data_IF_927504827923
#
_entry.id   IF_927504827923
#
_cell.length_a   1.000
_cell.length_b   1.000
_cell.length_c   1.000
_cell.angle_alpha   90.00
_cell.angle_beta   90.00
_cell.angle_gamma   90.00
#
_symmetry.space_group_name_H-M   'P 1'
#
loop_
_entity.id
_entity.type
_entity.pdbx_description
1 polymer ?
#
# COMPACT_ATOMS: atom_id res chain seq x y z
N UNK A 1 -19.19 11.68 4.40
CA UNK A 1 -19.34 10.81 3.67
C UNK A 1 -19.79 9.20 4.14
N UNK A 2 -21.22 8.83 3.93
CA UNK A 2 -21.49 7.74 4.30
C UNK A 2 -21.77 6.59 3.39
N UNK A 3 -22.08 5.52 4.20
CA UNK A 3 -22.72 4.48 3.65
C UNK A 3 -23.78 3.79 4.54
N UNK A 4 -25.10 3.11 3.93
CA UNK A 4 -26.30 3.07 4.65
C UNK A 4 -26.33 3.54 6.38
N UNK A 5 -25.83 4.90 6.58
CA UNK A 5 -26.25 5.49 7.67
C UNK A 5 -25.09 5.61 8.86
N UNK A 6 -23.72 4.80 7.85
CA UNK A 6 -22.46 4.85 8.79
C UNK A 6 -21.93 5.69 8.29
N UNK A 7 -20.67 6.34 8.96
CA UNK A 7 -19.38 6.68 7.99
C UNK A 7 -18.32 5.94 7.43
N UNK A 8 -18.12 6.56 6.42
CA UNK A 8 -17.09 6.00 5.50
C UNK A 8 -15.69 5.33 5.78
N UNK A 9 -15.34 5.86 6.55
CA UNK A 9 -13.73 6.16 7.23
C UNK A 9 -13.61 4.26 7.54
N UNK A 10 -14.42 3.99 8.90
CA UNK A 10 -13.95 2.38 8.97
C UNK A 10 -14.30 1.51 8.39
N UNK A 11 -15.19 1.60 7.49
CA UNK A 11 -15.35 0.93 5.64
C UNK A 11 -14.12 0.51 5.22
N UNK A 12 -13.67 1.76 4.80
CA UNK A 12 -13.12 2.16 4.16
C UNK A 12 -11.25 1.71 4.49
N UNK A 13 -11.17 1.82 6.03
CA UNK A 13 -9.85 1.02 6.44
C UNK A 13 -9.53 0.01 6.83
N UNK A 14 -10.85 -0.91 6.46
CA UNK A 14 -10.54 -2.45 6.68
C UNK A 14 -10.23 -2.79 4.74
N UNK A 15 -10.28 -2.19 4.05
CA UNK A 15 -9.70 -2.38 2.93
C UNK A 15 -8.13 -1.86 2.90
N UNK A 16 -7.78 -1.19 3.51
CA UNK A 16 -5.87 -0.40 3.59
C UNK A 16 -5.65 -1.26 4.66
N UNK A 17 -6.13 -1.89 5.50
CA UNK A 17 -5.41 -3.12 6.45
C UNK A 17 -5.65 -4.00 5.66
N UNK A 18 -6.47 -4.82 5.10
CA UNK A 18 -5.97 -5.67 3.82
C UNK A 18 -5.14 -5.53 2.73
N UNK A 19 -5.03 -4.94 1.98
CA UNK A 19 -4.66 -4.91 0.88
C UNK A 19 -3.08 -4.22 1.05
N UNK A 20 -2.67 -3.29 2.25
CA UNK A 20 -1.33 -2.39 2.51
C UNK A 20 -0.81 -3.69 2.64
N UNK A 21 -0.60 -4.79 3.73
CA UNK A 21 0.18 -6.20 3.99
C UNK A 21 0.55 -6.80 2.69
N UNK A 22 -0.54 -6.64 2.26
CA UNK A 22 -0.20 -7.66 0.96
C UNK A 22 -0.06 -7.22 -0.30
N UNK A 23 0.01 -6.09 -0.62
CA UNK A 23 1.30 -5.01 -1.36
C UNK A 23 2.18 -5.78 -1.42
N UNK A 24 2.44 -5.11 0.20
CA UNK A 24 3.92 -5.28 0.49
C UNK A 24 4.79 -6.52 0.75
N UNK A 25 3.81 -7.51 1.42
CA UNK A 25 4.47 -8.77 0.96
C UNK A 25 4.39 -9.60 -0.56
N UNK A 26 3.62 -9.00 -1.40
CA UNK A 26 3.55 -9.19 -2.65
C UNK A 26 4.54 -8.37 -3.12
N UNK A 27 5.72 -7.52 -3.10
CA UNK A 27 6.40 -6.69 -3.56
C UNK A 27 7.46 -6.96 -2.74
N UNK A 28 7.59 -7.69 -1.66
CA UNK A 28 8.95 -8.35 -1.06
C UNK A 28 9.44 -9.53 -1.70
N UNK A 29 8.30 -10.04 -2.40
CA UNK A 29 8.24 -11.64 -2.70
C UNK A 29 8.77 -11.36 -4.65
N UNK A 30 8.51 -10.31 -5.00
CA UNK A 30 8.48 -9.68 -6.19
C UNK A 30 9.60 -9.43 -6.30
N UNK A 31 10.25 -9.05 -5.32
CA UNK A 31 12.10 -8.16 -5.89
C UNK A 31 12.56 -9.12 -4.87
N UNK A 32 12.56 -10.14 -3.86
CA UNK A 32 13.58 -11.48 -3.32
C UNK A 32 13.16 -12.72 -4.57
N UNK A 33 12.37 -12.40 -4.86
CA UNK A 33 12.31 -14.28 -5.57
C UNK A 33 12.14 -14.34 -6.90
N UNK A 34 13.06 -14.33 -7.72
CA UNK A 34 12.57 -14.32 -9.96
C UNK A 34 12.09 -14.80 -10.02
N UNK A 35 12.25 -16.32 -9.52
CA UNK A 35 11.23 -17.15 -10.30
C UNK A 35 9.57 -16.76 -10.48
N UNK A 36 9.35 -16.02 -9.19
CA UNK A 36 7.99 -15.74 -8.96
C UNK A 36 7.37 -14.51 -9.44
N UNK A 37 8.19 -13.70 -10.36
CA UNK A 37 8.14 -12.32 -10.85
C UNK A 37 7.41 -12.17 -11.92
N UNK A 38 6.81 -13.81 -12.79
CA UNK A 38 6.39 -13.70 -14.06
C UNK A 38 4.60 -13.72 -13.62
N UNK A 39 4.79 -14.26 -12.13
CA UNK A 39 3.17 -14.52 -11.94
C UNK A 39 2.69 -13.14 -10.69
N UNK A 40 3.32 -12.80 -10.60
CA UNK A 40 3.48 -11.60 -8.93
C UNK A 40 3.41 -9.83 -10.13
N UNK A 41 3.35 -9.80 -11.24
CA UNK A 41 3.88 -8.56 -11.85
C UNK A 41 2.13 -7.92 -11.92
N UNK A 42 1.48 -8.28 -12.04
CA UNK A 42 0.16 -8.12 -12.42
C UNK A 42 -0.39 -7.90 -10.79
N UNK A 43 -0.21 -8.82 -9.86
CA UNK A 43 -1.07 -8.38 -8.63
C UNK A 43 -0.10 -7.76 -7.80
N UNK A 44 1.61 -7.52 -8.18
CA UNK A 44 2.03 -6.51 -7.59
C UNK A 44 1.41 -5.07 -7.99
N UNK A 45 1.02 -4.67 -9.24
CA UNK A 45 0.49 -3.17 -9.84
C UNK A 45 -0.50 -3.16 -9.43
N UNK A 46 -1.74 -4.06 -9.37
CA UNK A 46 -3.12 -3.84 -9.32
C UNK A 46 -3.66 -3.22 -7.31
N UNK A 47 -2.33 -4.08 -6.79
CA UNK A 47 -2.39 -4.41 -5.32
C UNK A 47 -1.99 -2.81 -4.94
N UNK A 48 -0.74 -2.27 -5.61
CA UNK A 48 -0.18 -0.88 -5.11
C UNK A 48 -1.28 0.08 -5.55
N UNK A 49 -1.89 0.05 -6.38
CA UNK A 49 -2.62 0.95 -6.92
C UNK A 49 -3.98 0.65 -6.21
N UNK A 50 -5.24 -0.13 -5.93
CA UNK A 50 -5.97 -0.17 -5.01
C UNK A 50 -5.52 -0.05 -3.55
N UNK A 51 -4.39 -0.07 -2.65
CA UNK A 51 -4.05 0.02 -1.77
C UNK A 51 -3.81 2.23 -1.68
N UNK A 52 -3.41 2.02 -2.93
CA UNK A 52 -3.08 3.55 -2.70
C UNK A 52 -4.60 4.63 -2.85
N UNK A 53 -5.64 4.20 -3.75
CA UNK A 53 -6.85 4.50 -3.75
C UNK A 53 -7.55 4.32 -2.59
N UNK A 54 -7.22 2.92 -2.10
CA UNK A 54 -7.73 2.74 -0.68
C UNK A 54 -7.65 4.04 0.69
N UNK A 55 -6.30 4.07 0.23
CA UNK A 55 -5.24 4.78 1.97
C UNK A 55 -6.28 6.33 1.26
N UNK A 56 -6.09 7.44 0.13
CA UNK A 56 -7.07 8.01 -0.22
C UNK A 56 -7.99 8.28 0.38
N UNK A 57 -8.73 7.76 0.08
CA UNK A 57 -10.62 7.35 0.37
C UNK A 57 -10.42 7.55 1.74
N UNK A 58 -9.88 6.45 2.41
CA UNK A 58 -9.98 6.72 3.73
C UNK A 58 -9.26 7.94 4.51
N UNK A 59 -8.20 8.59 3.91
CA UNK A 59 -7.73 9.80 4.63
C UNK A 59 -9.25 10.70 4.76
N UNK A 60 -9.46 11.25 2.85
CA UNK A 60 -10.61 11.93 2.79
C UNK A 60 -11.94 11.64 3.60
N UNK A 61 -12.37 10.37 3.72
CA UNK A 61 -13.20 10.17 4.71
C UNK A 61 -13.35 10.01 6.14
N UNK A 62 -11.99 10.34 6.55
CA UNK A 62 -11.66 10.83 8.20
C UNK A 62 -11.66 12.29 8.25
N UNK A 63 -11.23 12.76 7.46
CA UNK A 63 -11.62 14.46 7.66
C UNK A 63 -12.59 15.05 7.55
N UNK A 64 -13.70 14.01 6.53
CA UNK A 64 -15.08 14.72 6.84
C UNK A 64 -15.70 14.21 8.16
N UNK A 65 -15.42 12.82 8.51
CA UNK A 65 -15.45 12.32 9.67
C UNK A 65 -15.03 13.18 10.71
N UNK A 66 -14.45 14.19 11.03
CA UNK A 66 -13.56 14.79 11.73
C UNK A 66 -14.26 16.29 11.64
N UNK A 67 -14.87 16.84 10.92
CA UNK A 67 -15.65 17.66 10.16
C UNK A 67 -16.68 18.01 10.68
N UNK A 68 -17.36 16.63 10.81
CA UNK A 68 -19.06 16.29 11.50
C UNK A 68 -18.87 16.24 12.70
N UNK A 69 -18.23 15.69 13.55
CA UNK A 69 -17.50 15.82 14.71
C UNK A 69 -16.05 16.38 15.25
N UNK A 70 -15.61 17.72 15.12
CA UNK A 70 -14.89 18.51 15.61
C UNK A 70 -14.63 18.34 17.15
N UNK A 71 -15.35 17.50 18.28
CA UNK A 71 -14.81 17.33 19.31
C UNK A 71 -13.81 16.14 19.31
N UNK A 72 -13.81 15.21 18.50
CA UNK A 72 -12.57 13.83 18.16
C UNK A 72 -11.27 14.95 17.89
N UNK A 73 -10.85 15.83 17.13
CA UNK A 73 -9.76 16.47 16.89
C UNK A 73 -8.30 15.70 18.08
N UNK A 74 -8.47 16.35 19.44
CA UNK A 74 -7.34 15.75 20.18
C UNK A 74 -7.27 14.86 20.38
N UNK A 75 -8.50 13.60 20.14
CA UNK A 75 -8.24 12.49 19.99
C UNK A 75 -7.69 11.66 19.01
N UNK A 76 -7.54 11.79 18.22
CA UNK A 76 -7.59 11.55 17.07
C UNK A 76 -6.20 12.06 16.23
N UNK A 77 -5.42 13.31 16.35
CA UNK A 77 -5.07 14.20 15.85
C UNK A 77 -3.42 13.00 15.14
N UNK A 78 -2.94 11.89 15.97
CA UNK A 78 -1.75 11.33 16.31
C UNK A 78 -2.15 9.89 15.09
N UNK A 79 -3.70 9.80 15.21
CA UNK A 79 -3.98 8.86 14.12
C UNK A 79 -3.87 9.44 12.51
N UNK A 80 -4.79 10.85 12.52
CA UNK A 80 -4.31 11.49 11.52
C UNK A 80 -3.89 11.76 10.59
N UNK A 81 -2.42 12.44 11.67
CA UNK A 81 -0.64 12.35 10.99
C UNK A 81 -0.49 11.53 10.24
N UNK A 82 -0.43 9.90 10.96
CA UNK A 82 -0.28 8.76 10.47
C UNK A 82 -0.73 8.57 9.21
N UNK A 83 -2.31 7.85 9.23
CA UNK A 83 -2.71 8.12 8.27
C UNK A 83 -2.77 8.89 6.95
N UNK A 84 -2.42 10.20 7.09
CA UNK A 84 -1.56 10.67 5.60
C UNK A 84 -0.45 10.62 5.46
N UNK A 85 0.65 10.24 6.43
CA UNK A 85 1.80 9.73 5.82
C UNK A 85 1.86 8.42 5.50
N UNK A 86 1.04 7.25 5.39
CA UNK A 86 0.60 6.35 4.90
C UNK A 86 -0.07 6.45 3.32
N UNK A 87 -1.23 7.79 3.42
CA UNK A 87 -1.84 7.66 1.92
C UNK A 87 -0.35 8.32 1.14
N UNK A 88 0.34 9.14 1.93
CA UNK A 88 1.62 9.89 0.92
C UNK A 88 2.64 8.78 0.56
N UNK A 89 2.82 7.71 1.33
CA UNK A 89 3.53 6.23 1.15
C UNK A 89 3.17 5.37 0.26
N UNK A 90 1.51 5.29 0.08
CA UNK A 90 0.82 4.42 -0.65
C UNK A 90 1.21 4.93 -2.05
N UNK A 91 0.72 6.34 -1.94
CA UNK A 91 0.52 6.93 -3.24
C UNK A 91 1.77 7.29 -4.49
N UNK A 92 2.92 7.14 -3.47
CA UNK A 92 4.43 7.10 -3.61
C UNK A 92 5.13 5.83 -4.20
N UNK A 93 4.26 4.60 -3.73
CA UNK A 93 4.71 3.21 -3.74
C UNK A 93 4.87 2.76 -5.23
N UNK A 94 3.05 3.20 -5.94
CA UNK A 94 3.15 3.25 -7.22
C UNK A 94 3.96 3.63 -8.29
N UNK A 95 4.47 4.39 -8.19
CA UNK A 95 5.24 4.95 -9.54
C UNK A 95 6.85 3.52 -9.44
N UNK A 96 7.13 3.87 -7.90
CA UNK A 96 8.15 2.29 -7.66
C UNK A 96 7.92 0.88 -7.88
N UNK A 97 6.30 0.34 -7.86
CA UNK A 97 5.72 -0.93 -8.19
C UNK A 97 5.73 -0.60 -9.92
N UNK A 98 5.47 0.69 -10.34
CA UNK A 98 5.72 0.43 -11.69
C UNK A 98 7.23 0.05 -12.43
N UNK A 99 7.96 0.56 -11.81
CA UNK A 99 9.42 1.26 -12.05
C UNK A 99 9.85 -0.75 -12.08
N UNK A 100 9.53 -1.34 -10.71
CA UNK A 100 9.94 -3.00 -10.75
C UNK A 100 9.42 -3.63 -11.24
N UNK A 101 8.16 -3.83 -11.69
CA UNK A 101 7.38 -4.69 -12.86
C UNK A 101 7.88 -4.40 -14.39
N UNK A 102 9.00 -3.24 -14.83
CA UNK A 102 8.89 -2.49 -15.87
C UNK A 102 10.70 -3.23 -15.85
N UNK A 103 11.47 -2.91 -14.43
CA UNK A 103 12.85 -3.33 -14.82
C UNK A 103 13.58 -4.29 -14.56
N UNK A 104 12.31 -5.27 -13.40
CA UNK A 104 12.85 -6.82 -13.07
C UNK A 104 12.63 -7.45 -14.23
N UNK A 105 13.08 -8.30 -14.46
CA UNK A 105 12.96 -9.42 -15.36
C UNK A 105 12.98 -10.99 -14.36
N UNK A 106 12.53 -11.88 -14.91
CA UNK A 106 12.63 -13.57 -14.60
C UNK A 106 12.33 -14.30 -15.27
N UNK A 107 12.98 -15.49 -15.24
CA UNK A 107 12.05 -16.78 -16.20
C UNK A 107 10.92 -16.57 -15.74
N UNK A 108 10.05 -17.71 -16.96
CA UNK A 108 8.50 -17.68 -16.86
C UNK A 108 8.65 -19.24 -16.48
N UNK A 109 8.17 -20.06 -15.68
CA UNK A 109 7.57 -21.58 -15.77
C UNK A 109 6.79 -22.38 -16.66
N UNK A 110 5.93 -21.40 -17.56
CA UNK A 110 5.20 -21.62 -19.04
C UNK A 110 5.88 -22.34 -20.02
N UNK A 111 5.73 -23.13 -20.39
CA UNK A 111 5.78 -24.21 -21.41
C UNK A 111 5.98 -23.21 -22.61
N UNK A 112 5.20 -21.82 -22.54
CA UNK A 112 5.37 -21.01 -23.73
C UNK A 112 6.18 -19.94 -23.60
N UNK A 113 6.72 -19.95 -22.38
CA UNK A 113 7.68 -18.43 -22.15
C UNK A 113 7.17 -17.66 -22.14
N UNK A 114 5.89 -17.08 -21.75
CA UNK A 114 5.13 -16.13 -21.31
C UNK A 114 5.22 -15.72 -20.50
N UNK A 115 5.59 -14.45 -20.23
CA UNK A 115 6.08 -13.15 -18.53
C UNK A 115 7.68 -13.46 -18.52
N UNK A 116 8.05 -13.89 -19.33
CA UNK A 116 9.74 -14.26 -19.39
C UNK A 116 10.39 -12.65 -19.83
N UNK A 117 10.92 -11.75 -19.03
CA UNK A 117 11.41 -10.86 -19.28
C UNK A 117 13.48 -10.75 -18.68
N UNK A 118 14.01 -10.21 -19.41
CA UNK A 118 15.26 -10.07 -18.72
C UNK A 118 15.46 -8.92 -17.72
N UNK A 119 16.07 -8.89 -16.81
CA UNK A 119 16.29 -7.40 -15.66
C UNK A 119 17.38 -6.69 -16.26
N UNK A 120 16.71 -5.29 -16.50
CA UNK A 120 17.79 -4.46 -16.78
C UNK A 120 18.77 -3.61 -15.56
N UNK A 121 20.06 -4.57 -15.82
CA UNK A 121 20.85 -4.37 -15.49
C UNK A 121 20.83 -3.46 -13.55
N UNK A 122 21.85 -2.48 -13.48
CA UNK A 122 22.09 -1.57 -12.50
C UNK A 122 20.36 -1.44 -12.00
N UNK A 123 19.64 -0.72 -13.39
CA UNK A 123 18.13 0.09 -12.55
C UNK A 123 17.53 -1.41 -12.51
N UNK A 124 17.47 -2.31 -12.38
CA UNK A 124 17.17 -3.50 -11.67
C UNK A 124 17.10 -3.64 -10.28
N UNK A 125 18.62 -3.48 -10.19
CA UNK A 125 19.34 -3.11 -8.66
C UNK A 125 18.52 -1.83 -7.60
N UNK A 126 18.61 -1.28 -8.55
CA UNK A 126 17.96 0.23 -7.89
C UNK A 126 16.57 0.21 -7.60
N UNK A 127 15.81 -0.34 -8.72
CA UNK A 127 14.14 -0.57 -8.45
C UNK A 127 13.79 -1.81 -7.48
N UNK A 128 14.44 -3.07 -7.31
CA UNK A 128 14.29 -4.28 -6.54
C UNK A 128 14.82 -3.11 -4.89
N UNK A 129 15.71 -2.21 -4.57
CA UNK A 129 15.71 -1.67 -2.84
C UNK A 129 14.85 -0.19 -2.94
N UNK A 130 14.66 0.26 -4.33
CA UNK A 130 13.60 1.25 -3.75
C UNK A 130 12.01 0.46 -3.65
N UNK A 131 11.52 -0.81 -4.15
CA UNK A 131 10.28 -1.44 -4.17
C UNK A 131 10.71 -2.28 -2.41
N UNK A 132 11.61 -3.19 -2.10
CA UNK A 132 12.10 -3.03 -0.75
C UNK A 132 11.53 -1.85 0.36
N UNK A 133 12.23 -1.05 0.24
CA UNK A 133 12.14 0.09 0.89
C UNK A 133 11.02 0.58 0.90
N UNK A 134 9.93 0.60 0.32
CA UNK A 134 8.50 0.63 0.14
C UNK A 134 7.43 0.38 0.83
N UNK A 135 8.44 -1.24 0.32
CA UNK A 135 7.45 -1.98 0.97
C UNK A 135 7.51 -2.14 2.48
N UNK A 136 8.62 -2.13 2.98
CA UNK A 136 8.87 -1.64 4.70
C UNK A 136 7.93 -0.50 5.07
N UNK A 137 8.30 0.71 4.59
CA UNK A 137 7.59 2.03 4.50
C UNK A 137 6.30 1.93 4.98
N UNK A 138 5.68 1.21 3.82
CA UNK A 138 3.83 0.80 4.03
C UNK A 138 3.39 -0.31 5.26
N UNK A 139 4.40 -1.09 5.46
CA UNK A 139 4.07 -2.08 6.57
C UNK A 139 4.64 -0.75 8.12
N UNK A 140 5.12 -0.23 7.92
CA UNK A 140 5.51 0.62 9.40
C UNK A 140 4.76 1.79 9.44
N UNK A 141 4.13 2.35 8.16
CA UNK A 141 2.84 3.32 8.27
C UNK A 141 1.55 2.74 8.45
N UNK A 142 1.54 1.41 7.92
CA UNK A 142 -0.09 1.17 8.47
C UNK A 142 0.20 0.49 9.93
N UNK A 143 1.43 0.19 10.41
CA UNK A 143 1.21 -0.09 11.76
C UNK A 143 1.25 1.33 13.18
N UNK A 144 1.58 2.18 12.61
CA UNK A 144 1.47 3.65 13.63
C UNK A 144 0.43 3.95 13.48
N UNK A 145 -0.54 4.22 12.04
CA UNK A 145 -1.96 4.81 11.60
C UNK A 145 -2.40 3.27 12.75
N UNK A 146 -2.62 2.17 12.50
CA UNK A 146 -3.74 1.12 12.71
C UNK A 146 -2.89 1.29 14.65
N UNK A 147 -1.83 1.36 15.77
CA UNK A 147 -1.76 1.47 16.15
C UNK A 147 -2.50 2.50 17.00
N UNK A 148 -1.95 3.54 16.49
CA UNK A 148 -2.37 5.28 16.95
C UNK A 148 -4.15 4.99 16.99
N UNK A 149 -5.15 4.69 15.82
CA UNK A 149 -6.16 4.18 16.26
C UNK A 149 -6.78 3.60 16.82
N UNK A 150 -6.47 3.00 17.30
CA UNK A 150 -6.33 1.65 18.40
C UNK A 150 -5.88 2.48 19.35
N UNK A 151 -5.33 3.12 20.28
CA UNK A 151 -5.21 3.83 21.20
C UNK A 151 -6.38 5.22 21.46
N UNK A 152 -6.98 5.63 19.98
CA UNK A 152 -8.12 6.49 20.22
C UNK A 152 -9.32 6.43 20.92
N UNK A 153 -9.67 5.07 20.32
CA UNK A 153 -10.99 4.30 20.82
C UNK A 153 -10.81 3.10 22.29
N UNK A 154 -9.72 2.67 22.53
CA UNK A 154 -9.29 1.61 23.63
C UNK A 154 -8.24 2.38 24.73
N UNK A 155 -7.12 3.40 24.22
CA UNK A 155 -6.00 3.98 25.45
C UNK A 155 -6.34 4.26 26.11
#
# INVERSE_FOLDING_TARGET
>A
MELNGVPLHPLVVHAVVVLGPLAALTALAYALVPRWRWLLRWPLLVLAVLTAASAFLATASGEDLLESRPRLEELVEEHEEHGELLRNVALGFVPVAVLAAWALGGASALASGRGAQPTRGAIGVVAAVLLVAGAVALLVTLFLAGDSGAKSVWG
#
